data_IF_136301300982
#
_entry.id   IF_136301300982
#
_cell.length_a   1.000
_cell.length_b   1.000
_cell.length_c   1.000
_cell.angle_alpha   90.00
_cell.angle_beta   90.00
_cell.angle_gamma   90.00
#
_symmetry.space_group_name_H-M   'P 1'
#
loop_
_entity.id
_entity.type
_entity.pdbx_description
1 polymer ?
#
# COMPACT_ATOMS: atom_id res chain seq x y z
N UNK A 1 -3.01 -17.07 33.67
CA UNK A 1 -2.92 -16.05 34.26
C UNK A 1 -2.03 -16.38 34.90
N UNK A 2 -1.82 -16.95 35.80
CA UNK A 2 -0.94 -17.25 36.90
C UNK A 2 1.33 -16.90 36.12
N UNK A 3 1.22 -16.94 35.53
CA UNK A 3 2.63 -16.73 34.83
C UNK A 3 2.83 -15.61 34.35
N UNK A 4 1.75 -14.73 33.44
CA UNK A 4 2.32 -13.37 33.21
C UNK A 4 2.25 -12.24 34.41
N UNK A 5 1.37 -12.61 35.35
CA UNK A 5 1.18 -11.59 36.20
C UNK A 5 2.28 -11.83 37.22
N UNK A 6 3.48 -13.28 37.53
CA UNK A 6 5.08 -13.49 38.02
C UNK A 6 5.91 -12.34 37.38
N UNK A 7 5.78 -12.25 35.97
CA UNK A 7 7.04 -11.61 34.95
C UNK A 7 6.62 -9.97 35.01
N UNK A 8 5.64 -10.03 34.91
CA UNK A 8 5.27 -8.44 34.93
C UNK A 8 5.94 -7.58 36.51
N UNK A 9 5.61 -8.52 37.61
CA UNK A 9 6.30 -8.27 38.93
C UNK A 9 7.38 -8.13 38.99
N UNK A 10 8.13 -9.30 38.46
CA UNK A 10 9.57 -9.38 38.17
C UNK A 10 10.11 -7.96 37.32
N UNK A 11 9.67 -8.02 36.33
CA UNK A 11 10.17 -6.80 35.32
C UNK A 11 10.07 -5.20 36.46
N UNK A 12 8.65 -4.75 37.07
CA UNK A 12 8.87 -3.86 37.60
C UNK A 12 9.66 -3.11 38.76
N UNK A 13 9.68 -4.66 39.98
CA UNK A 13 10.68 -4.99 40.55
C UNK A 13 12.39 -4.71 40.37
N UNK A 14 12.86 -4.83 39.07
CA UNK A 14 14.19 -4.84 38.65
C UNK A 14 14.35 -3.83 38.13
N UNK A 15 13.30 -2.53 37.98
CA UNK A 15 13.37 -1.48 36.98
C UNK A 15 14.44 -0.49 37.35
N UNK A 16 15.40 -0.45 38.27
CA UNK A 16 16.15 0.62 39.00
C UNK A 16 17.37 -0.34 38.87
N UNK A 17 17.42 -1.41 38.34
CA UNK A 17 18.61 -2.47 38.58
C UNK A 17 19.87 -1.71 37.23
N UNK A 18 19.73 -1.88 36.60
CA UNK A 18 20.43 -1.16 35.66
C UNK A 18 21.35 0.24 35.90
N UNK A 19 20.24 1.25 36.68
CA UNK A 19 20.47 2.42 37.24
C UNK A 19 21.82 1.98 38.67
N UNK A 20 21.11 1.27 39.06
CA UNK A 20 22.31 0.70 40.74
C UNK A 20 23.33 -0.18 39.81
N UNK A 21 23.31 -0.99 39.49
CA UNK A 21 24.46 -1.32 38.76
C UNK A 21 25.12 -0.19 38.41
N UNK A 22 25.12 0.71 37.57
CA UNK A 22 25.84 1.62 37.16
C UNK A 22 26.27 2.45 37.81
N UNK A 23 25.73 3.32 38.74
CA UNK A 23 26.21 4.23 39.88
C UNK A 23 26.42 3.54 40.87
N UNK A 24 26.50 2.53 41.58
CA UNK A 24 27.12 2.06 42.90
C UNK A 24 28.06 0.80 42.82
N UNK A 25 28.32 0.52 41.30
CA UNK A 25 29.36 -1.00 41.40
C UNK A 25 28.69 -2.05 41.80
N UNK A 26 27.80 -2.00 41.80
CA UNK A 26 26.74 -3.49 42.63
C UNK A 26 27.02 -4.73 41.73
N UNK A 27 27.10 -5.75 41.95
CA UNK A 27 26.68 -6.96 40.75
C UNK A 27 25.06 -6.95 40.85
N UNK A 28 24.54 -7.73 39.76
CA UNK A 28 23.09 -7.82 38.94
C UNK A 28 22.58 -8.06 40.09
N UNK A 29 22.92 -9.22 40.91
CA UNK A 29 21.94 -9.75 41.60
C UNK A 29 22.10 -8.88 43.19
N UNK A 30 22.98 -8.11 43.61
CA UNK A 30 23.20 -7.03 44.28
C UNK A 30 22.09 -6.02 43.69
N UNK A 31 22.40 -5.58 42.62
CA UNK A 31 21.12 -4.71 41.93
C UNK A 31 20.01 -4.49 41.95
N UNK A 32 19.61 -6.04 41.46
CA UNK A 32 18.20 -6.39 41.67
C UNK A 32 17.69 -6.47 43.12
N UNK A 33 18.23 -6.48 43.85
CA UNK A 33 17.61 -7.09 44.93
C UNK A 33 17.80 -5.74 45.77
N UNK A 34 18.27 -4.67 45.73
CA UNK A 34 17.98 -2.78 45.94
C UNK A 34 17.17 -2.46 45.25
N UNK A 35 17.13 -2.64 44.18
CA UNK A 35 15.63 -2.15 43.02
C UNK A 35 14.52 -2.73 43.20
N UNK A 36 14.06 -4.06 43.73
CA UNK A 36 13.09 -4.53 44.21
C UNK A 36 12.49 -3.86 45.34
N UNK A 37 13.51 -3.48 46.77
CA UNK A 37 13.50 -2.87 47.93
C UNK A 37 13.03 -1.54 47.68
N UNK A 38 13.37 -0.58 46.66
CA UNK A 38 13.21 0.64 46.48
C UNK A 38 11.89 1.12 45.62
N UNK A 39 11.52 -0.13 44.86
CA UNK A 39 10.11 -0.41 44.04
C UNK A 39 9.31 -0.78 45.12
N UNK A 40 9.52 -1.83 46.61
CA UNK A 40 8.22 -2.12 47.41
C UNK A 40 8.09 -1.08 48.24
N UNK A 41 9.17 -0.33 48.81
CA UNK A 41 8.62 0.84 49.66
C UNK A 41 7.75 2.30 48.98
N UNK A 42 7.69 2.05 46.98
CA UNK A 42 7.23 3.26 46.46
C UNK A 42 6.59 2.69 45.33
N UNK A 43 5.88 1.36 45.67
CA UNK A 43 5.53 0.79 44.43
C UNK A 43 4.20 1.62 43.67
N UNK A 44 2.86 1.96 44.59
CA UNK A 44 2.44 3.03 43.52
C UNK A 44 2.76 4.17 42.82
N UNK A 45 3.86 4.63 43.24
CA UNK A 45 3.97 5.98 43.02
C UNK A 45 5.04 5.74 41.81
N UNK A 46 6.10 4.81 41.94
CA UNK A 46 6.83 4.21 40.44
C UNK A 46 5.71 3.72 39.24
N UNK A 47 4.41 2.79 39.29
CA UNK A 47 3.46 2.54 38.47
C UNK A 47 3.09 3.74 37.92
N UNK A 48 2.66 4.35 38.78
CA UNK A 48 2.25 5.52 38.32
C UNK A 48 2.69 6.63 37.89
N UNK A 49 3.91 7.26 37.93
CA UNK A 49 5.29 7.85 37.35
C UNK A 49 5.49 7.19 36.30
N UNK A 50 5.29 5.94 35.67
CA UNK A 50 5.21 5.35 34.54
C UNK A 50 4.14 5.33 33.49
N UNK A 51 2.75 5.37 34.48
CA UNK A 51 1.73 5.69 33.40
C UNK A 51 1.95 6.81 32.98
N UNK A 52 1.95 7.69 33.86
CA UNK A 52 1.82 9.14 33.47
C UNK A 52 2.86 9.57 32.26
N UNK A 53 3.98 9.16 32.60
CA UNK A 53 5.43 9.15 31.75
C UNK A 53 4.50 9.49 30.03
N UNK A 54 4.12 7.30 30.47
CA UNK A 54 3.49 6.75 28.44
C UNK A 54 2.46 7.70 27.83
N UNK A 55 1.24 8.18 29.14
CA UNK A 55 0.46 9.09 28.58
C UNK A 55 0.90 10.53 28.09
N UNK A 56 2.01 11.27 28.82
CA UNK A 56 2.63 12.07 28.32
C UNK A 56 3.14 11.85 26.65
N UNK A 57 3.86 10.86 27.05
CA UNK A 57 4.58 10.76 25.28
C UNK A 57 3.55 10.32 24.57
N UNK A 58 2.19 9.82 24.77
CA UNK A 58 1.12 9.66 23.68
C UNK A 58 0.44 11.09 23.47
N UNK A 59 0.16 11.90 24.35
CA UNK A 59 -0.36 12.71 24.03
C UNK A 59 0.26 13.62 22.92
N UNK A 60 2.02 13.97 23.23
CA UNK A 60 2.68 14.41 22.31
C UNK A 60 2.75 13.90 21.13
N UNK A 61 2.82 12.44 20.58
CA UNK A 61 2.58 11.86 19.52
C UNK A 61 1.46 12.37 18.89
N UNK A 62 0.46 11.86 19.98
CA UNK A 62 -1.41 12.73 19.30
C UNK A 62 -1.34 14.30 19.26
N UNK A 63 -0.37 15.02 19.78
CA UNK A 63 -0.33 16.53 19.44
C UNK A 63 0.50 16.64 17.74
N UNK A 64 1.48 16.01 17.75
CA UNK A 64 2.46 15.89 16.49
C UNK A 64 1.64 15.38 15.10
N UNK A 65 0.96 14.78 15.29
CA UNK A 65 0.36 13.51 14.40
C UNK A 65 -0.94 15.09 13.81
N UNK A 66 -1.32 15.38 14.44
CA UNK A 66 -2.47 16.06 14.68
C UNK A 66 -2.15 17.97 14.19
N UNK A 67 -0.79 18.25 14.33
CA UNK A 67 0.22 19.38 13.59
C UNK A 67 0.34 18.79 12.37
N UNK A 68 1.01 17.59 11.86
CA UNK A 68 1.01 17.59 10.84
C UNK A 68 0.10 17.19 9.59
N UNK A 69 -0.77 16.70 9.88
CA UNK A 69 -2.12 16.55 9.66
C UNK A 69 -2.87 17.84 9.11
N UNK A 70 -2.87 18.91 10.10
CA UNK A 70 -3.37 20.10 9.41
C UNK A 70 -2.73 20.73 8.80
N UNK A 71 -1.34 20.68 8.48
CA UNK A 71 -0.45 21.37 7.78
C UNK A 71 -0.70 21.15 6.31
N UNK A 72 -0.53 19.66 6.28
CA UNK A 72 -0.83 18.93 5.05
C UNK A 72 -2.43 19.14 4.10
N UNK A 73 -3.66 19.41 5.27
CA UNK A 73 -4.70 20.05 5.04
C UNK A 73 -4.81 21.28 4.07
N UNK A 74 -3.87 22.25 5.10
CA UNK A 74 -3.51 23.68 4.76
C UNK A 74 -3.00 23.34 3.47
N UNK A 75 -1.61 22.82 3.13
CA UNK A 75 -1.08 22.49 1.67
C UNK A 75 -1.83 22.46 0.65
N UNK A 76 -2.80 21.26 1.06
CA UNK A 76 -3.74 21.13 -0.31
C UNK A 76 -4.86 21.54 -0.55
N UNK A 77 -5.47 22.47 0.26
CA UNK A 77 -6.62 23.61 0.13
C UNK A 77 -5.59 24.80 -0.80
N UNK A 78 -4.31 24.97 -0.24
CA UNK A 78 -3.22 26.08 -1.21
C UNK A 78 -3.19 25.72 -2.35
N UNK A 79 -3.18 24.73 -2.75
CA UNK A 79 -2.97 24.26 -4.55
C UNK A 79 -4.33 23.89 -5.29
N UNK A 80 -5.01 24.33 -4.17
CA UNK A 80 -6.62 24.30 -5.25
C UNK A 80 -6.67 22.84 -5.27
N UNK A 81 -6.40 21.70 -5.42
CA UNK A 81 -6.52 20.45 -5.41
C UNK A 81 -7.88 19.95 -5.23
N UNK A 82 -9.13 20.60 -5.15
CA UNK A 82 -10.67 20.04 -4.99
C UNK A 82 -11.02 18.32 -4.82
N UNK A 83 -9.78 17.87 -6.13
CA UNK A 83 -10.44 16.06 -6.66
C UNK A 83 -9.75 15.20 -5.88
N UNK A 84 -8.06 16.28 -5.77
CA UNK A 84 -7.26 15.36 -5.56
C UNK A 84 -6.95 15.44 -3.99
N UNK A 85 -7.41 16.36 -3.37
CA UNK A 85 -6.76 16.75 -1.98
C UNK A 85 -6.53 15.56 -1.11
N UNK A 86 -8.04 14.51 -1.10
CA UNK A 86 -7.58 13.70 -0.08
C UNK A 86 -6.75 12.33 -0.28
N UNK A 87 -6.53 12.09 -1.48
CA UNK A 87 -5.58 11.62 -2.00
C UNK A 87 -4.28 11.63 -1.88
N UNK A 88 -3.68 12.89 -2.01
CA UNK A 88 -2.78 13.58 -1.86
C UNK A 88 -2.16 13.61 -0.72
N UNK A 89 -3.57 13.73 0.73
CA UNK A 89 -3.54 13.74 1.72
C UNK A 89 -2.51 12.41 2.38
N UNK A 90 -3.47 11.66 2.02
CA UNK A 90 -3.53 9.74 2.22
C UNK A 90 -2.57 9.51 1.79
N UNK A 91 -1.56 9.70 1.14
CA UNK A 91 -0.51 9.24 0.17
C UNK A 91 0.78 9.87 1.03
N UNK A 92 0.63 11.32 0.98
CA UNK A 92 2.02 11.81 2.08
C UNK A 92 1.71 11.38 3.58
N UNK A 93 0.35 10.94 4.26
CA UNK A 93 0.87 10.66 5.59
C UNK A 93 1.20 9.24 5.56
N UNK A 94 0.78 8.41 4.28
CA UNK A 94 1.22 6.86 4.28
C UNK A 94 2.55 7.06 4.45
N UNK A 95 3.43 7.81 3.77
CA UNK A 95 5.25 7.91 3.51
C UNK A 95 5.69 7.80 4.48
N UNK A 96 4.78 9.36 4.85
CA UNK A 96 5.87 9.70 6.62
C UNK A 96 5.38 8.90 7.47
N UNK A 97 4.45 7.87 7.63
CA UNK A 97 4.18 7.00 8.82
C UNK A 97 5.43 6.09 9.24
N UNK A 98 6.34 5.51 8.03
CA UNK A 98 7.32 4.72 8.43
C UNK A 98 8.10 5.70 9.38
N UNK A 99 8.36 6.92 8.40
CA UNK A 99 9.42 7.58 9.04
C UNK A 99 9.30 8.52 10.38
N UNK A 100 8.23 8.52 10.59
CA UNK A 100 8.21 8.98 12.02
C UNK A 100 8.16 7.86 13.02
N UNK A 101 7.36 6.77 12.62
CA UNK A 101 7.72 5.63 13.33
C UNK A 101 8.99 5.77 13.98
N UNK A 102 10.22 5.63 12.85
CA UNK A 102 11.05 4.95 13.45
C UNK A 102 12.11 6.03 14.33
N UNK A 103 11.58 7.43 13.76
CA UNK A 103 12.25 8.69 14.31
C UNK A 103 11.76 8.21 16.02
N UNK A 104 10.35 8.47 16.33
CA UNK A 104 9.53 7.94 18.02
C UNK A 104 9.97 6.73 18.39
N UNK A 105 10.82 5.61 17.62
CA UNK A 105 11.39 4.39 18.70
C UNK A 105 13.22 5.23 18.86
N UNK A 106 13.94 6.17 17.67
CA UNK A 106 14.93 6.97 18.15
C UNK A 106 14.75 7.94 19.50
N UNK A 107 13.49 8.34 19.47
CA UNK A 107 13.23 9.49 20.78
C UNK A 107 13.03 8.32 22.12
N UNK A 108 12.13 7.82 21.98
CA UNK A 108 11.04 6.90 23.12
C UNK A 108 12.27 6.43 24.03
N UNK A 109 13.50 5.60 23.29
CA UNK A 109 14.35 5.19 24.04
C UNK A 109 15.21 5.59 25.00
N UNK A 110 16.01 7.02 24.73
CA UNK A 110 16.51 7.76 25.60
C UNK A 110 15.75 8.74 26.87
N UNK A 111 14.08 8.99 26.07
CA UNK A 111 13.55 9.19 27.18
C UNK A 111 13.34 8.74 28.20
N UNK A 112 12.81 7.49 28.11
CA UNK A 112 12.51 6.43 28.62
C UNK A 112 13.81 6.21 29.74
N UNK A 113 15.06 5.79 29.43
CA UNK A 113 15.85 5.71 30.20
C UNK A 113 16.00 6.84 30.61
N UNK A 114 16.08 8.55 30.88
CA UNK A 114 15.89 9.62 31.58
C UNK A 114 14.69 9.25 32.48
N UNK A 115 13.65 9.05 32.16
CA UNK A 115 12.72 9.21 33.30
C UNK A 115 12.98 8.05 34.26
N UNK A 116 13.73 6.84 33.74
CA UNK A 116 14.08 5.84 34.44
C UNK A 116 15.33 6.20 35.44
N UNK A 117 15.91 6.50 35.28
CA UNK A 117 17.46 7.44 35.71
C UNK A 117 16.80 8.42 37.03
N UNK A 118 16.02 9.32 36.54
CA UNK A 118 14.98 10.17 37.56
C UNK A 118 14.14 9.50 38.60
N UNK A 119 13.66 8.79 38.07
CA UNK A 119 12.82 7.75 39.40
C UNK A 119 13.86 7.28 39.86
N UNK A 120 14.78 6.47 40.00
CA UNK A 120 15.81 5.93 40.83
C UNK A 120 16.54 7.50 41.67
N UNK A 121 16.38 8.64 41.10
CA UNK A 121 17.55 9.19 42.13
C UNK A 121 16.12 10.01 43.09
N UNK A 122 15.03 9.89 42.45
CA UNK A 122 14.17 10.19 43.59
C UNK A 122 13.40 9.69 44.73
N UNK A 123 13.82 8.72 44.26
CA UNK A 123 13.37 7.54 45.22
C UNK A 123 14.53 6.44 45.80
N UNK A 124 15.75 6.86 45.56
CA UNK A 124 16.77 6.21 46.14
C UNK A 124 17.15 7.64 47.06
N UNK A 125 17.29 7.13 48.56
CA UNK A 125 17.65 8.22 49.40
C UNK A 125 18.99 8.46 49.11
N UNK A 126 19.56 9.56 48.06
CA UNK A 126 20.74 9.78 47.72
C UNK A 126 21.30 10.70 48.07
N UNK A 127 20.47 11.73 48.96
CA UNK A 127 21.33 12.88 49.30
C UNK A 127 22.90 13.26 49.85
N UNK A 128 23.22 12.06 50.46
CA UNK A 128 24.52 11.97 50.82
C UNK A 128 25.58 11.13 49.74
N UNK A 129 25.60 10.93 48.51
CA UNK A 129 26.48 10.35 47.71
C UNK A 129 27.54 11.21 46.96
N UNK A 130 28.58 11.75 48.04
CA UNK A 130 29.48 12.16 47.05
C UNK A 130 30.27 11.21 46.30
N UNK A 131 30.09 11.69 44.43
CA UNK A 131 30.48 10.82 43.61
C UNK A 131 32.42 10.47 43.84
N UNK A 132 32.99 9.92 44.52
CA UNK A 132 34.23 8.69 44.02
C UNK A 132 33.70 8.53 43.14
N UNK A 133 34.46 8.65 42.26
CA UNK A 133 35.09 8.01 41.02
C UNK A 133 35.36 6.48 41.72
N UNK A 134 35.05 5.23 40.98
CA UNK A 134 35.39 4.12 41.56
C UNK A 134 36.56 3.78 40.52
N UNK A 135 37.68 3.48 41.07
CA UNK A 135 38.69 3.24 40.35
C UNK A 135 38.22 2.04 39.76
N UNK A 136 38.28 1.70 38.67
CA UNK A 136 37.65 0.90 38.42
C UNK A 136 38.56 -0.35 37.71
N UNK A 137 39.15 -1.49 38.37
CA UNK A 137 40.42 -2.24 38.25
C UNK A 137 40.27 -2.75 36.78
N UNK A 138 40.98 -2.48 36.07
CA UNK A 138 41.41 -2.30 34.26
C UNK A 138 40.70 -4.08 33.51
N UNK A 139 40.83 -5.13 34.49
CA UNK A 139 40.38 -6.11 34.47
C UNK A 139 38.95 -6.17 34.07
N UNK A 140 38.02 -5.69 34.98
CA UNK A 140 36.78 -5.75 35.53
C UNK A 140 35.72 -4.51 34.35
N UNK A 141 36.73 -3.67 34.27
CA UNK A 141 36.26 -2.75 32.86
C UNK A 141 36.08 -3.19 31.75
N UNK A 142 37.29 -4.42 31.30
CA UNK A 142 36.85 -4.70 29.94
C UNK A 142 36.09 -5.47 29.94
N UNK A 143 35.68 -6.78 31.02
CA UNK A 143 34.64 -7.48 31.19
C UNK A 143 32.93 -6.66 31.55
N UNK A 144 32.73 -5.47 31.77
CA UNK A 144 32.27 -4.79 31.93
C UNK A 144 31.29 -3.89 30.35
N UNK A 145 32.76 -3.65 29.70
CA UNK A 145 31.96 -3.04 27.93
C UNK A 145 31.90 -4.26 27.49
N UNK A 146 32.48 -5.14 27.22
CA UNK A 146 32.09 -6.43 26.93
C UNK A 146 30.29 -7.07 27.06
N UNK A 147 30.28 -6.79 28.43
CA UNK A 147 28.38 -6.59 28.92
C UNK A 147 27.60 -5.45 27.91
N UNK A 148 28.23 -4.31 28.25
CA UNK A 148 27.42 -3.71 27.67
C UNK A 148 27.09 -3.43 26.08
N UNK A 149 28.28 -3.65 25.60
CA UNK A 149 28.22 -3.78 23.91
C UNK A 149 27.46 -4.83 23.35
N UNK A 150 27.28 -6.26 24.38
CA UNK A 150 26.19 -7.28 24.47
C UNK A 150 25.06 -6.98 24.46
N UNK A 151 24.68 -6.23 25.42
CA UNK A 151 23.51 -5.61 25.78
C UNK A 151 22.76 -4.51 25.04
N UNK A 152 23.53 -3.64 24.26
CA UNK A 152 23.47 -2.70 23.57
C UNK A 152 22.92 -3.34 22.30
N UNK A 153 23.78 -4.23 21.56
CA UNK A 153 23.64 -5.48 20.45
C UNK A 153 22.64 -6.01 20.77
N UNK A 154 21.76 -6.39 21.70
CA UNK A 154 20.90 -7.25 21.95
C UNK A 154 19.11 -6.41 22.17
N UNK A 155 19.83 -4.86 22.07
CA UNK A 155 18.21 -4.32 22.51
C UNK A 155 18.39 -3.54 21.00
N UNK A 156 19.61 -3.16 20.04
CA UNK A 156 19.54 -2.77 19.02
C UNK A 156 18.37 -3.95 17.59
N UNK A 157 19.24 -5.52 18.39
CA UNK A 157 18.49 -6.87 17.29
C UNK A 157 16.99 -6.35 17.85
N UNK A 158 16.26 -6.66 19.16
CA UNK A 158 15.01 -6.85 19.61
C UNK A 158 14.02 -5.32 18.49
N UNK A 159 15.36 -4.24 18.96
CA UNK A 159 14.36 -3.37 17.89
C UNK A 159 14.21 -3.15 16.41
N UNK A 160 15.48 -3.98 15.99
CA UNK A 160 15.43 -4.09 14.31
C UNK A 160 14.15 -5.56 14.45
N UNK A 161 13.77 -6.28 15.05
CA UNK A 161 13.09 -7.71 14.93
C UNK A 161 11.52 -6.72 15.36
N UNK A 162 11.12 -5.95 16.47
CA UNK A 162 10.03 -4.85 16.69
C UNK A 162 10.10 -4.15 15.42
N UNK A 163 10.97 -3.42 14.87
CA UNK A 163 10.31 -3.01 13.73
C UNK A 163 9.91 -3.45 12.51
N UNK A 164 11.19 -4.81 12.17
CA UNK A 164 10.66 -5.50 11.42
C UNK A 164 9.37 -6.37 11.49
N UNK A 165 8.72 -6.76 12.60
CA UNK A 165 7.52 -7.49 13.14
C UNK A 165 6.59 -6.20 13.04
N UNK A 166 6.78 -5.29 13.11
CA UNK A 166 5.72 -3.76 13.12
C UNK A 166 5.27 -3.59 11.43
N UNK A 167 6.49 -3.64 10.41
CA UNK A 167 6.33 -3.87 9.26
C UNK A 167 5.62 -5.01 8.33
N UNK A 168 6.02 -6.08 9.16
CA UNK A 168 5.47 -7.31 8.60
C UNK A 168 4.10 -7.97 9.29
N UNK A 169 3.75 -7.45 10.46
CA UNK A 169 2.48 -7.33 11.03
C UNK A 169 1.78 -5.80 10.89
N UNK A 170 1.27 -5.26 9.95
CA UNK A 170 0.76 -4.25 9.73
C UNK A 170 -0.79 -4.23 10.38
N UNK A 171 -1.05 -4.14 11.42
CA UNK A 171 -2.55 -4.23 11.92
C UNK A 171 -3.44 -2.94 11.25
N UNK A 172 -2.62 -2.07 10.47
CA UNK A 172 -3.63 -1.43 9.39
C UNK A 172 -4.06 -1.49 8.11
N UNK A 173 -3.20 -2.66 7.65
CA UNK A 173 -3.89 -3.96 6.66
C UNK A 173 -4.93 -4.27 7.09
N UNK A 174 -5.41 -4.77 8.21
CA UNK A 174 -6.72 -5.13 8.87
C UNK A 174 -7.66 -3.75 9.11
N UNK A 175 -7.33 -3.06 9.44
CA UNK A 175 -8.28 -1.52 9.21
C UNK A 175 -8.11 -0.78 8.19
N UNK A 176 -9.31 -1.21 7.26
CA UNK A 176 -9.61 -0.76 6.14
C UNK A 176 -9.45 0.91 6.31
N UNK A 177 -8.65 1.82 6.54
CA UNK A 177 -8.83 2.53 6.56
C UNK A 177 -7.93 3.38 4.95
N UNK A 178 -6.82 2.25 4.81
CA UNK A 178 -6.01 2.90 3.57
C UNK A 178 -6.24 2.09 2.79
N UNK A 179 -7.24 1.77 1.57
CA UNK A 179 -7.20 1.01 0.62
C UNK A 179 -5.83 0.79 -0.41
N UNK A 180 -5.33 -0.36 -0.51
CA UNK A 180 -4.91 0.04 -1.70
C UNK A 180 -5.17 -0.74 -2.75
N UNK A 181 -6.76 0.19 -2.91
CA UNK A 181 -7.33 -0.66 -4.37
C UNK A 181 -6.76 0.48 -5.36
N UNK A 182 -6.10 -0.10 -6.56
CA UNK A 182 -5.55 0.76 -7.41
C UNK A 182 -7.13 0.91 -8.17
N UNK A 183 -7.39 2.47 -9.59
CA UNK A 183 -7.96 2.27 -9.80
C UNK A 183 -7.82 2.57 -11.62
N UNK A 184 -8.47 1.46 -12.51
CA UNK A 184 -7.68 1.23 -13.90
C UNK A 184 -9.64 1.95 -13.85
N UNK A 185 -9.02 2.29 -14.76
CA UNK A 185 -9.89 3.12 -15.86
C UNK A 185 -9.86 2.46 -17.06
N UNK A 186 -11.49 2.15 -17.33
CA UNK A 186 -12.14 1.07 -18.30
C UNK A 186 -12.04 1.79 -19.49
N UNK A 187 -11.40 1.02 -20.94
CA UNK A 187 -11.10 1.63 -22.02
C UNK A 187 -10.96 3.08 -21.98
N UNK A 188 -9.88 3.67 -20.98
CA UNK A 188 -9.88 5.11 -21.14
C UNK A 188 -10.88 5.42 -19.67
N UNK A 189 -11.22 6.94 -19.27
CA UNK A 189 -12.39 7.68 -18.85
C UNK A 189 -13.60 7.68 -19.62
N UNK A 190 -13.96 6.64 -19.79
CA UNK A 190 -15.09 6.09 -20.92
C UNK A 190 -16.26 6.96 -21.14
N UNK A 191 -16.81 7.38 -19.69
CA UNK A 191 -17.79 8.43 -18.93
C UNK A 191 -17.67 9.37 -19.85
N UNK A 192 -16.45 10.39 -20.25
CA UNK A 192 -16.13 11.52 -20.57
C UNK A 192 -15.52 11.53 -21.69
N UNK A 193 -15.13 10.43 -22.19
CA UNK A 193 -14.21 10.77 -23.66
C UNK A 193 -15.01 9.76 -24.47
N UNK A 194 -14.65 9.21 -25.95
CA UNK A 194 -14.78 8.11 -26.29
C UNK A 194 -13.47 6.76 -25.91
N UNK A 195 -14.44 5.80 -25.88
CA UNK A 195 -13.88 4.55 -25.33
C UNK A 195 -12.47 4.02 -26.16
N UNK A 196 -11.21 3.13 -25.51
CA UNK A 196 -10.06 2.84 -25.99
C UNK A 196 -9.46 4.08 -27.34
N UNK A 197 -9.55 5.70 -27.07
CA UNK A 197 -9.15 6.78 -27.79
C UNK A 197 -7.99 7.03 -27.13
N UNK A 198 -6.67 8.03 -27.90
CA UNK A 198 -5.96 8.85 -27.18
C UNK A 198 -6.54 10.15 -26.39
N UNK A 199 -7.91 10.06 -26.71
CA UNK A 199 -8.44 11.34 -26.07
C UNK A 199 -9.42 10.73 -24.69
N UNK A 200 -10.12 9.44 -24.99
CA UNK A 200 -10.29 9.18 -22.81
C UNK A 200 -9.09 8.56 -22.66
N UNK A 201 -7.75 8.12 -22.96
CA UNK A 201 -6.64 8.18 -22.27
C UNK A 201 -5.85 8.76 -21.90
N UNK A 202 -5.82 10.14 -22.47
CA UNK A 202 -5.49 11.45 -21.97
C UNK A 202 -6.71 11.82 -20.80
N UNK A 203 -7.48 11.76 -20.91
CA UNK A 203 -8.55 12.46 -20.03
C UNK A 203 -8.09 11.46 -18.43
N UNK A 204 -7.91 10.14 -18.74
CA UNK A 204 -7.51 9.14 -17.69
C UNK A 204 -6.73 9.30 -16.45
N UNK A 205 -5.55 10.34 -17.39
CA UNK A 205 -4.56 10.85 -16.76
C UNK A 205 -4.49 11.89 -16.27
N UNK A 206 -5.32 12.93 -16.71
CA UNK A 206 -5.57 14.00 -15.93
C UNK A 206 -6.71 13.76 -14.79
N UNK A 207 -7.64 12.52 -14.42
CA UNK A 207 -8.34 12.07 -13.89
C UNK A 207 -7.24 11.02 -12.64
N UNK A 208 -5.93 11.28 -13.23
CA UNK A 208 -5.52 10.72 -12.17
C UNK A 208 -5.73 8.92 -12.00
N UNK A 209 -6.01 8.31 -12.66
CA UNK A 209 -5.94 6.71 -12.85
C UNK A 209 -4.75 6.34 -12.43
N UNK A 210 -5.00 5.25 -11.80
CA UNK A 210 -3.49 4.36 -11.20
C UNK A 210 -3.24 3.25 -12.40
N UNK A 211 -4.29 3.20 -13.19
CA UNK A 211 -3.89 1.98 -14.72
C UNK A 211 -5.35 2.37 -15.65
N UNK A 212 -4.56 2.64 -17.35
CA UNK A 212 -5.17 2.46 -18.09
C UNK A 212 -6.05 0.97 -18.50
N UNK A 213 -7.44 0.34 -18.60
CA UNK A 213 -7.03 -0.83 -19.62
C UNK A 213 -7.58 -0.23 -20.77
N UNK A 214 -7.57 -1.20 -21.53
CA UNK A 214 -7.31 -0.85 -22.68
C UNK A 214 -7.60 -2.05 -23.97
N UNK A 215 -8.22 -2.54 -24.87
CA UNK A 215 -8.66 -3.81 -25.94
C UNK A 215 -7.87 -4.00 -27.11
N UNK A 216 -6.62 -4.18 -27.62
CA UNK A 216 -6.02 -4.72 -28.49
C UNK A 216 -6.51 -5.57 -29.34
N UNK A 217 -6.47 -5.45 -30.83
CA UNK A 217 -6.41 -6.08 -31.74
C UNK A 217 -5.66 -6.38 -32.91
N UNK A 218 -5.48 -7.33 -33.37
CA UNK A 218 -4.69 -7.40 -34.77
C UNK A 218 -5.25 -6.60 -36.41
N UNK A 219 -4.78 -6.03 -37.05
CA UNK A 219 -5.00 -5.93 -38.42
C UNK A 219 -4.79 -6.56 -39.55
N UNK A 220 -5.81 -6.75 -40.49
CA UNK A 220 -5.34 -7.40 -41.92
C UNK A 220 -4.02 -7.95 -41.85
N UNK A 221 -3.24 -6.66 -42.25
CA UNK A 221 -1.03 -6.71 -42.30
C UNK A 221 -0.91 -6.43 -40.97
N UNK A 222 -1.36 -6.87 -39.79
CA UNK A 222 -0.55 -7.56 -38.81
C UNK A 222 0.24 -6.47 -37.69
N UNK A 223 -0.71 -5.10 -37.68
CA UNK A 223 -0.30 -3.82 -36.56
C UNK A 223 -1.30 -4.33 -35.65
N UNK A 224 -0.96 -3.73 -34.46
CA UNK A 224 -1.94 -3.71 -33.51
C UNK A 224 -2.30 -2.79 -33.17
N UNK A 225 -3.82 -2.74 -33.21
CA UNK A 225 -4.87 -1.51 -32.69
C UNK A 225 -6.06 -2.01 -31.75
N UNK A 226 -6.09 -0.50 -31.12
CA UNK A 226 -7.09 -0.49 -29.64
C UNK A 226 -8.71 -0.54 -30.07
N UNK A 227 -9.15 -1.45 -29.85
CA UNK A 227 -10.83 -1.51 -30.51
C UNK A 227 -11.15 -2.82 -29.30
N UNK A 228 -12.17 -2.28 -29.10
CA UNK A 228 -12.82 -3.96 -27.58
C UNK A 228 -14.02 -4.87 -28.92
N UNK A 229 -14.76 -4.01 -29.66
CA UNK A 229 -15.26 -5.05 -30.52
C UNK A 229 -14.41 -5.76 -31.96
N UNK A 230 -14.72 -6.90 -32.16
CA UNK A 230 -14.58 -7.17 -33.46
C UNK A 230 -14.89 -6.51 -34.44
N UNK A 231 -15.95 -6.12 -34.88
CA UNK A 231 -16.49 -5.26 -35.68
C UNK A 231 -16.50 -4.16 -35.68
N UNK A 232 -16.01 -2.73 -36.33
CA UNK A 232 -15.54 -1.57 -36.51
C UNK A 232 -16.77 -0.75 -35.82
N UNK A 233 -18.17 -1.41 -36.43
CA UNK A 233 -19.51 -1.04 -36.56
C UNK A 233 -19.91 -0.24 -35.33
N UNK A 234 -20.12 -0.82 -34.63
CA UNK A 234 -20.38 0.10 -33.29
C UNK A 234 -19.88 1.41 -32.74
N UNK A 235 -18.30 1.76 -32.95
CA UNK A 235 -17.70 3.13 -32.56
C UNK A 235 -17.32 3.79 -33.81
N UNK A 236 -17.29 3.37 -35.54
CA UNK A 236 -17.04 3.52 -36.39
C UNK A 236 -18.47 4.09 -37.07
N UNK A 237 -19.15 3.22 -37.21
CA UNK A 237 -20.23 3.23 -38.07
C UNK A 237 -19.38 2.02 -38.84
N UNK A 238 -18.45 1.49 -38.81
CA UNK A 238 -18.12 0.89 -40.32
C UNK A 238 -18.06 -0.81 -40.05
N UNK A 239 -19.22 -1.30 -40.95
CA UNK A 239 -19.54 -3.31 -40.56
C UNK A 239 -18.31 -3.66 -41.43
N UNK A 240 -16.97 -3.71 -40.97
CA UNK A 240 -15.99 -4.63 -41.22
C UNK A 240 -15.55 -4.89 -39.86
N UNK A 241 -14.67 -6.08 -40.05
CA UNK A 241 -13.76 -6.57 -38.53
C UNK A 241 -12.93 -6.42 -38.78
N UNK A 242 -11.78 -5.82 -37.77
CA UNK A 242 -10.71 -5.23 -37.76
C UNK A 242 -9.71 -6.09 -38.20
N UNK A 243 -9.76 -7.35 -37.99
CA UNK A 243 -8.88 -8.68 -38.89
C UNK A 243 -9.11 -8.45 -40.58
N UNK A 244 -9.81 -7.85 -41.22
CA UNK A 244 -10.36 -7.64 -42.58
C UNK A 244 -10.01 -6.32 -43.22
N UNK A 245 -9.58 -5.40 -42.03
CA UNK A 245 -9.09 -3.88 -42.28
C UNK A 245 -7.52 -3.78 -42.02
N UNK A 246 -6.57 -3.29 -43.04
CA UNK A 246 -5.56 -2.67 -43.58
C UNK A 246 -5.39 -1.83 -41.77
N UNK A 247 -4.00 -1.73 -41.12
CA UNK A 247 -3.64 -0.42 -40.80
C UNK A 247 -4.60 1.29 -41.24
N UNK A 248 -3.78 1.33 -42.84
CA UNK A 248 -3.94 2.56 -43.58
C UNK A 248 -5.44 2.63 -43.30
N UNK A 249 -6.42 1.85 -43.42
CA UNK A 249 -7.96 1.89 -43.29
C UNK A 249 -8.04 2.14 -42.00
N UNK A 250 -8.32 1.32 -40.77
CA UNK A 250 -8.59 1.18 -39.42
C UNK A 250 -8.02 3.39 -39.49
N UNK A 251 -6.76 3.72 -39.42
CA UNK A 251 -6.45 5.29 -39.68
C UNK A 251 -7.48 6.12 -39.78
N UNK A 252 -8.35 5.54 -40.94
CA UNK A 252 -9.29 6.38 -41.89
C UNK A 252 -10.66 6.66 -40.73
N UNK A 253 -11.06 5.58 -40.19
CA UNK A 253 -12.01 5.23 -39.24
C UNK A 253 -11.96 6.54 -38.39
N UNK A 254 -13.93 7.04 -38.15
CA UNK A 254 -14.19 8.25 -36.76
C UNK A 254 -14.44 7.38 -35.98
N UNK A 255 -13.44 7.29 -34.49
CA UNK A 255 -13.85 6.75 -33.31
C UNK A 255 -14.41 7.28 -32.37
N UNK A 256 -14.23 9.26 -32.77
CA UNK A 256 -15.25 9.97 -31.75
C UNK A 256 -16.53 10.19 -31.76
N UNK A 257 -17.29 10.77 -33.30
CA UNK A 257 -18.23 11.19 -33.80
C UNK A 257 -19.48 10.46 -33.15
N UNK A 258 -18.92 9.17 -33.03
CA UNK A 258 -20.25 8.22 -32.07
C UNK A 258 -20.59 8.88 -30.67
N UNK A 259 -20.07 9.12 -29.82
CA UNK A 259 -19.95 9.28 -28.93
C UNK A 259 -19.93 10.84 -28.68
N UNK A 260 -19.89 11.53 -29.51
CA UNK A 260 -20.46 13.17 -29.77
C UNK A 260 -19.92 14.16 -30.56
N UNK A 261 -20.14 15.05 -31.12
CA UNK A 261 -19.58 16.02 -32.14
C UNK A 261 -18.28 16.37 -31.74
N UNK A 262 -18.23 16.99 -30.74
CA UNK A 262 -17.03 17.54 -29.88
C UNK A 262 -15.55 16.54 -30.28
N UNK A 263 -15.85 15.27 -30.36
CA UNK A 263 -14.97 14.19 -30.74
C UNK A 263 -15.01 13.90 -32.20
N UNK A 264 -15.25 14.58 -32.82
CA UNK A 264 -15.55 14.16 -34.49
C UNK A 264 -13.80 14.26 -35.10
N UNK A 265 -13.95 13.00 -35.63
CA UNK A 265 -12.22 12.79 -36.10
C UNK A 265 -11.51 12.30 -35.54
N UNK A 266 -11.75 11.88 -34.04
CA UNK A 266 -10.38 10.80 -33.46
C UNK A 266 -10.80 9.60 -33.53
N UNK A 267 -9.24 9.44 -33.91
CA UNK A 267 -9.00 8.42 -34.29
C UNK A 267 -8.54 6.95 -33.13
N UNK A 268 -8.79 5.56 -34.24
CA UNK A 268 -8.55 4.14 -33.57
C UNK A 268 -7.06 4.38 -33.62
N UNK A 269 -6.52 4.60 -31.84
CA UNK A 269 -5.06 4.38 -32.04
C UNK A 269 -4.64 2.93 -32.07
N UNK A 270 -3.06 3.08 -32.51
CA UNK A 270 -2.28 1.57 -32.46
C UNK A 270 -1.75 1.53 -30.78
N UNK A 271 -1.72 0.35 -30.42
CA UNK A 271 -0.90 0.12 -29.43
C UNK A 271 0.07 1.22 -29.02
N UNK A 272 1.07 1.19 -29.76
CA UNK A 272 2.65 1.91 -30.08
C UNK A 272 2.28 3.13 -29.70
N UNK A 273 0.81 3.86 -29.95
CA UNK A 273 0.69 5.58 -29.98
C UNK A 273 -0.02 5.72 -28.51
N UNK A 274 -0.61 4.28 -28.28
CA UNK A 274 -0.98 4.31 -26.12
C UNK A 274 0.40 4.49 -25.70
N UNK A 275 1.20 3.56 -25.91
CA UNK A 275 2.19 3.19 -25.20
C UNK A 275 3.46 4.77 -25.27
N UNK A 276 3.71 5.28 -26.07
CA UNK A 276 4.14 6.45 -26.17
C UNK A 276 3.31 7.57 -25.15
N UNK A 277 2.02 7.68 -24.93
CA UNK A 277 1.10 8.61 -24.48
C UNK A 277 1.66 8.40 -23.11
N UNK A 278 1.34 7.05 -22.87
CA UNK A 278 1.71 6.47 -21.63
C UNK A 278 3.07 6.77 -20.06
N UNK A 279 4.06 6.63 -21.31
CA UNK A 279 5.05 6.27 -20.94
C UNK A 279 5.39 7.09 -19.89
N UNK A 280 5.48 6.72 -18.61
CA UNK A 280 6.42 7.62 -17.72
C UNK A 280 5.13 8.44 -17.16
N UNK A 281 4.02 7.97 -17.42
CA UNK A 281 2.43 9.03 -16.92
C UNK A 281 1.53 8.54 -15.92
N UNK A 282 1.56 6.63 -16.69
CA UNK A 282 0.23 6.01 -16.38
C UNK A 282 0.86 4.51 -16.42
N UNK A 283 0.22 3.49 -15.52
CA UNK A 283 -0.05 2.24 -16.21
C UNK A 283 -0.75 1.42 -16.75
N UNK A 284 -0.78 0.55 -17.75
CA UNK A 284 -1.45 -0.07 -18.41
C UNK A 284 -1.93 -1.71 -18.58
N UNK A 285 -3.04 -1.64 -18.29
CA UNK A 285 -3.65 -3.45 -18.44
C UNK A 285 -4.33 -3.16 -19.73
N UNK A 286 -3.52 -4.66 -20.27
CA UNK A 286 -3.78 -4.42 -22.35
C UNK A 286 -4.64 -6.15 -21.98
N UNK A 287 -5.81 -5.93 -22.59
CA UNK A 287 -6.97 -7.00 -22.82
C UNK A 287 -6.19 -7.01 -24.02
N UNK A 288 -5.85 -8.86 -24.41
CA UNK A 288 -5.63 -9.44 -25.68
C UNK A 288 -6.76 -9.63 -26.28
N UNK A 289 -7.80 -9.44 -26.86
CA UNK A 289 -9.01 -9.71 -27.43
C UNK A 289 -8.71 -11.10 -28.57
N UNK A 290 -8.96 -12.32 -28.04
CA UNK A 290 -8.61 -13.16 -28.67
C UNK A 290 -9.48 -13.55 -30.64
N UNK A 291 -9.02 -13.76 -31.24
CA UNK A 291 -9.13 -14.34 -32.55
C UNK A 291 -8.16 -16.11 -32.57
N UNK A 292 -8.56 -16.39 -33.70
CA UNK A 292 -7.99 -17.60 -34.28
C UNK A 292 -6.10 -17.73 -34.00
N UNK A 293 -5.49 -16.62 -33.91
CA UNK A 293 -3.96 -16.26 -33.52
C UNK A 293 -3.76 -15.42 -32.43
N UNK A 294 -4.12 -15.93 -31.32
CA UNK A 294 -3.78 -15.68 -29.72
C UNK A 294 -2.12 -15.62 -29.94
N UNK A 295 -0.92 -16.31 -30.32
CA UNK A 295 -0.30 -16.33 -30.05
C UNK A 295 0.65 -15.29 -30.99
N UNK A 296 0.35 -15.23 -32.11
CA UNK A 296 0.73 -14.18 -32.94
C UNK A 296 0.53 -12.54 -32.49
N UNK A 297 -0.79 -12.39 -31.34
CA UNK A 297 -0.60 -11.00 -31.22
C UNK A 297 -0.40 -10.88 -29.91
N UNK A 298 -0.29 -12.12 -28.84
CA UNK A 298 0.57 -12.05 -27.84
C UNK A 298 2.07 -11.73 -27.75
N UNK A 299 3.03 -12.42 -29.14
CA UNK A 299 3.96 -11.89 -29.29
C UNK A 299 4.58 -10.39 -29.77
N UNK A 300 3.40 -9.86 -30.60
CA UNK A 300 3.21 -8.52 -31.03
C UNK A 300 3.34 -7.67 -29.81
N UNK A 301 2.47 -7.45 -29.12
CA UNK A 301 2.05 -7.00 -28.11
C UNK A 301 3.07 -6.95 -27.19
N UNK A 302 3.90 -7.76 -26.76
CA UNK A 302 5.18 -8.17 -25.57
C UNK A 302 6.49 -7.62 -26.48
N UNK A 303 6.42 -7.37 -28.02
CA UNK A 303 7.72 -6.89 -28.16
C UNK A 303 7.53 -5.40 -28.25
N UNK A 304 6.12 -4.78 -28.69
CA UNK A 304 5.71 -3.50 -28.89
C UNK A 304 6.06 -3.21 -27.24
N UNK A 305 5.99 -3.58 -26.23
CA UNK A 305 6.04 -3.14 -24.57
C UNK A 305 7.62 -3.20 -24.28
N UNK A 306 8.26 -4.31 -25.00
CA UNK A 306 9.78 -4.37 -24.69
C UNK A 306 10.57 -3.35 -25.15
N UNK A 307 9.98 -2.61 -26.86
CA UNK A 307 10.84 -1.52 -27.60
C UNK A 307 10.48 -0.38 -27.17
N UNK A 308 9.56 -0.12 -25.39
CA UNK A 308 9.25 1.01 -25.35
C UNK A 308 9.85 0.78 -23.85
N UNK A 309 10.17 -0.17 -22.89
CA UNK A 309 10.66 -0.53 -21.55
C UNK A 309 9.90 -0.11 -20.84
N UNK A 310 9.03 -0.84 -21.00
CA UNK A 310 7.44 -0.91 -20.00
C UNK A 310 6.74 -1.81 -19.72
N UNK A 311 7.96 -3.54 -19.75
CA UNK A 311 7.24 -4.54 -19.15
C UNK A 311 6.74 -4.25 -17.42
N UNK A 312 7.56 -3.37 -16.44
CA UNK A 312 7.54 -3.02 -15.44
C UNK A 312 6.05 -1.79 -14.97
N UNK A 313 5.39 -1.51 -16.27
CA UNK A 313 4.47 -0.25 -16.09
C UNK A 313 3.07 -1.02 -16.89
N UNK A 314 3.14 -2.20 -17.01
CA UNK A 314 2.32 -3.12 -18.40
C UNK A 314 2.30 -3.91 -17.48
N UNK A 315 0.60 -4.41 -17.95
CA UNK A 315 -0.10 -5.72 -17.18
C UNK A 315 -0.80 -6.30 -18.55
N UNK A 316 -0.75 -7.81 -18.85
CA UNK A 316 -2.16 -8.57 -19.82
C UNK A 316 -3.14 -9.04 -19.14
N UNK A 317 -4.43 -8.59 -19.59
CA UNK A 317 -5.24 -9.61 -19.54
C UNK A 317 -5.67 -10.17 -20.51
N UNK A 318 -6.35 -11.56 -20.40
CA UNK A 318 -7.24 -11.92 -21.62
C UNK A 318 -8.15 -12.77 -21.07
N UNK A 319 -9.25 -13.11 -21.73
CA UNK A 319 -10.30 -14.18 -21.37
C UNK A 319 -9.92 -15.66 -21.75
N UNK A 320 -8.76 -15.88 -23.06
CA UNK A 320 -8.21 -16.87 -23.40
C UNK A 320 -7.13 -16.76 -22.85
N UNK A 321 -6.58 -17.93 -21.95
CA UNK A 321 -5.59 -18.17 -21.25
C UNK A 321 -4.22 -19.23 -22.28
N UNK A 322 -4.75 -19.42 -23.56
CA UNK A 322 -3.66 -20.26 -24.05
C UNK A 322 -2.75 -18.55 -24.30
N UNK A 323 -3.24 -17.43 -24.93
CA UNK A 323 -2.77 -15.67 -24.73
C UNK A 323 -1.62 -15.43 -24.22
N UNK A 324 -2.32 -15.82 -22.27
CA UNK A 324 -1.55 -15.03 -21.32
C UNK A 324 -0.54 -16.19 -21.36
N UNK A 325 -0.53 -17.83 -21.84
CA UNK A 325 0.81 -18.51 -21.79
C UNK A 325 1.70 -18.31 -22.50
N UNK A 326 1.23 -17.51 -23.93
CA UNK A 326 1.96 -17.01 -25.39
C UNK A 326 2.83 -15.93 -24.75
N UNK A 327 2.29 -15.35 -23.83
CA UNK A 327 2.91 -13.79 -22.98
C UNK A 327 4.25 -14.16 -22.61
N UNK A 328 3.54 -15.16 -21.70
CA UNK A 328 4.91 -15.51 -20.50
C UNK A 328 5.86 -16.13 -21.15
N UNK A 329 5.88 -17.03 -22.23
CA UNK A 329 6.64 -17.70 -22.93
C UNK A 329 7.19 -16.40 -24.00
N UNK A 330 6.88 -15.40 -24.26
CA UNK A 330 8.32 -14.29 -24.68
C UNK A 330 8.48 -13.38 -23.82
N UNK A 331 7.74 -13.13 -22.69
CA UNK A 331 8.83 -12.52 -21.86
C UNK A 331 7.54 -12.89 -20.04
N UNK A 332 8.47 -13.37 -19.26
CA UNK A 332 8.21 -13.71 -18.06
C UNK A 332 7.85 -12.82 -16.76
N UNK A 333 8.80 -11.63 -17.32
CA UNK A 333 8.63 -10.25 -16.19
C UNK A 333 7.29 -9.65 -16.53
N UNK A 334 6.83 -9.63 -17.47
CA UNK A 334 5.37 -8.78 -18.01
C UNK A 334 4.01 -9.62 -16.90
N UNK A 335 3.76 -9.27 -15.83
CA UNK A 335 2.32 -9.41 -15.12
C UNK A 335 0.79 -10.28 -15.79
N UNK A 336 0.66 -11.18 -15.77
CA UNK A 336 -0.54 -11.82 -16.58
C UNK A 336 -1.58 -12.17 -16.02
N UNK A 337 -3.03 -11.41 -16.34
CA UNK A 337 -4.29 -11.80 -15.65
C UNK A 337 -5.41 -12.58 -16.39
N UNK A 338 -6.19 -13.59 -15.44
CA UNK A 338 -7.02 -13.89 -16.40
C UNK A 338 -8.03 -13.34 -15.85
N UNK A 339 -9.07 -12.98 -16.90
CA UNK A 339 -10.45 -12.73 -16.69
C UNK A 339 -11.55 -13.70 -16.69
N UNK A 340 -12.44 -13.48 -15.63
CA UNK A 340 -13.31 -13.92 -15.77
C UNK A 340 -14.58 -13.61 -15.34
N UNK A 341 -15.37 -14.17 -16.45
CA UNK A 341 -17.03 -13.64 -16.35
C UNK A 341 -17.99 -14.25 -15.00
N UNK A 342 -17.55 -15.86 -14.97
CA UNK A 342 -18.00 -16.87 -13.79
C UNK A 342 -16.88 -16.90 -13.21
N UNK A 343 -17.26 -16.82 -11.96
CA UNK A 343 -16.10 -17.23 -10.58
C UNK A 343 -16.65 -18.65 -10.13
N UNK A 344 -16.88 -19.82 -10.44
CA UNK A 344 -16.80 -21.12 -10.04
C UNK A 344 -15.91 -22.02 -10.28
N UNK A 345 -15.81 -22.52 -9.10
CA UNK A 345 -14.90 -23.85 -8.57
C UNK A 345 -13.58 -23.22 -7.66
N UNK A 346 -12.78 -23.68 -7.86
CA UNK A 346 -11.12 -23.43 -7.55
C UNK A 346 -9.99 -23.11 -8.49
N UNK A 347 -10.64 -21.63 -9.63
CA UNK A 347 -10.47 -21.25 -10.47
C UNK A 347 -8.88 -20.39 -10.29
N UNK A 348 -8.88 -20.12 -8.54
CA UNK A 348 -7.31 -19.35 -7.84
C UNK A 348 -6.74 -20.47 -7.89
N UNK A 349 -6.47 -21.70 -7.97
CA UNK A 349 -5.36 -23.12 -8.31
C UNK A 349 -4.80 -22.57 -9.46
N UNK A 350 -5.37 -22.19 -10.41
CA UNK A 350 -4.26 -22.00 -11.88
C UNK A 350 -3.42 -21.16 -11.15
N UNK A 351 -1.90 -21.50 -12.02
CA UNK A 351 -0.61 -21.28 -11.60
C UNK A 351 -0.05 -20.17 -11.47
N UNK A 352 -0.11 -20.21 -13.39
CA UNK A 352 0.66 -19.30 -14.50
C UNK A 352 -0.27 -17.75 -14.68
N UNK A 353 -0.74 -17.33 -13.63
CA UNK A 353 -1.00 -16.09 -13.76
C UNK A 353 -1.17 -15.37 -12.37
N UNK A 354 -0.72 -14.10 -12.39
CA UNK A 354 -0.61 -13.33 -10.96
C UNK A 354 -1.53 -12.31 -10.44
N UNK A 355 -3.05 -12.48 -11.43
CA UNK A 355 -4.14 -12.08 -10.93
C UNK A 355 -5.15 -12.65 -11.08
N UNK A 356 -6.55 -12.36 -11.16
CA UNK A 356 -7.61 -12.69 -11.55
C UNK A 356 -8.51 -11.63 -11.51
N UNK A 357 -8.87 -11.06 -12.83
CA UNK A 357 -9.81 -9.86 -13.06
C UNK A 357 -11.18 -10.65 -13.05
N UNK A 358 -11.86 -10.44 -12.35
CA UNK A 358 -13.57 -10.98 -11.52
C UNK A 358 -14.39 -10.48 -12.53
N UNK A 359 -15.36 -10.45 -12.68
CA UNK A 359 -16.64 -9.82 -12.85
C UNK A 359 -17.22 -9.81 -11.17
N UNK A 360 -17.38 -7.88 -10.85
CA UNK A 360 -18.01 -7.98 -9.81
C UNK A 360 -18.97 -8.83 -8.62
N UNK A 361 -19.87 -9.25 -9.29
CA UNK A 361 -21.36 -9.91 -8.90
C UNK A 361 -20.67 -10.84 -8.43
N UNK A 362 -19.59 -11.63 -8.55
CA UNK A 362 -18.92 -12.86 -7.93
C UNK A 362 -17.98 -12.89 -6.79
N UNK A 363 -17.77 -11.40 -6.49
CA UNK A 363 -16.84 -11.45 -5.48
C UNK A 363 -17.46 -11.19 -4.03
N UNK A 364 -17.56 -12.17 -3.76
CA UNK A 364 -17.35 -12.07 -2.35
C UNK A 364 -16.17 -12.09 -1.02
N UNK A 365 -16.29 -11.61 -0.21
CA UNK A 365 -15.06 -11.75 0.79
C UNK A 365 -14.19 -12.96 1.19
N UNK A 366 -15.42 -14.45 0.91
CA UNK A 366 -14.83 -15.51 0.88
C UNK A 366 -13.77 -15.80 -0.39
N UNK A 367 -14.18 -15.30 -1.57
CA UNK A 367 -13.44 -15.36 -3.03
C UNK A 367 -12.79 -14.71 -3.28
N UNK A 368 -12.76 -13.24 -2.64
CA UNK A 368 -11.53 -12.29 -2.16
C UNK A 368 -10.08 -12.81 -1.77
N UNK A 369 -10.89 -13.21 -0.19
CA UNK A 369 -9.65 -14.55 0.36
C UNK A 369 -8.90 -15.25 -0.11
N UNK A 370 -9.87 -16.13 -0.93
CA UNK A 370 -9.41 -17.67 -1.40
C UNK A 370 -8.29 -16.83 -2.60
N UNK A 371 -8.23 -16.11 -3.73
CA UNK A 371 -7.25 -15.49 -4.41
C UNK A 371 -6.05 -15.16 -3.62
N UNK A 372 -6.17 -13.98 -2.53
CA UNK A 372 -5.13 -13.74 -1.74
C UNK A 372 -4.41 -14.67 -1.33
N UNK A 373 -5.14 -15.85 -0.30
CA UNK A 373 -4.39 -17.30 0.10
C UNK A 373 -3.42 -17.97 -0.94
N UNK A 374 -3.64 -17.85 -2.33
CA UNK A 374 -2.83 -18.55 -3.46
C UNK A 374 -1.81 -17.54 -3.71
N UNK A 375 -1.62 -16.46 -3.10
CA UNK A 375 -0.80 -15.22 -3.41
C UNK A 375 -1.16 -14.24 -4.81
N UNK A 376 -2.42 -14.35 -4.91
CA UNK A 376 -2.71 -13.61 -6.51
C UNK A 376 -3.30 -12.58 -5.88
N UNK A 377 -3.46 -11.32 -7.00
CA UNK A 377 -4.09 -10.24 -7.00
C UNK A 377 -5.50 -10.15 -7.52
N UNK A 378 -6.73 -9.51 -7.00
CA UNK A 378 -8.04 -9.59 -7.33
C UNK A 378 -8.31 -8.33 -7.98
N UNK A 379 -8.71 -8.10 -9.71
CA UNK A 379 -9.47 -6.84 -9.81
C UNK A 379 -10.47 -7.45 -10.45
N UNK A 380 -11.56 -5.77 -9.97
CA UNK A 380 -12.62 -5.89 -10.37
C UNK A 380 -13.43 -5.69 -11.26
N UNK A 381 -14.63 -6.26 -12.52
CA UNK A 381 -14.81 -5.07 -13.21
C UNK A 381 -15.57 -5.65 -13.71
N UNK A 382 -17.24 -4.80 -14.58
CA UNK A 382 -17.15 -3.55 -14.21
C UNK A 382 -17.61 -2.65 -13.24
N UNK A 383 -17.43 -1.57 -12.51
CA UNK A 383 -17.90 -1.51 -10.94
C UNK A 383 -18.41 0.22 -11.61
N UNK A 384 -19.61 0.41 -11.72
CA UNK A 384 -19.85 2.11 -12.03
C UNK A 384 -20.71 2.61 -10.64
N UNK A 385 -21.14 2.13 -9.61
CA UNK A 385 -21.57 2.81 -8.95
C UNK A 385 -20.73 2.45 -7.20
N UNK A 386 -21.24 3.82 -6.61
CA UNK A 386 -20.60 4.03 -5.28
C UNK A 386 -20.56 2.86 -4.29
N UNK A 387 -21.70 2.22 -4.20
CA UNK A 387 -22.23 1.38 -3.36
C UNK A 387 -21.49 0.17 -3.28
N UNK A 388 -21.15 -0.44 -4.78
CA UNK A 388 -20.69 -1.51 -5.39
C UNK A 388 -18.67 -1.27 -5.01
N UNK A 389 -18.16 0.15 -5.32
CA UNK A 389 -17.24 0.48 -5.35
C UNK A 389 -16.64 0.38 -3.54
N UNK A 390 -17.71 0.94 -2.94
CA UNK A 390 -17.14 1.25 -1.58
C UNK A 390 -17.30 -0.72 -0.97
N UNK A 391 -18.32 -1.67 -1.35
CA UNK A 391 -18.69 -2.99 -1.26
C UNK A 391 -17.27 -3.56 -1.23
N UNK A 392 -17.28 -3.42 -2.69
CA UNK A 392 -15.45 -4.30 -2.98
C UNK A 392 -14.05 -3.81 -2.50
N UNK A 393 -14.12 -3.09 -2.07
CA UNK A 393 -12.65 -2.39 -1.87
C UNK A 393 -12.89 -2.44 0.06
N UNK A 394 -14.29 -2.74 0.56
CA UNK A 394 -13.71 -3.24 2.22
C UNK A 394 -14.16 -4.81 2.09
N UNK A 395 -14.00 -5.49 0.91
CA UNK A 395 -13.57 -6.73 0.65
C UNK A 395 -12.31 -7.00 0.44
N UNK A 396 -11.91 -5.94 0.18
CA UNK A 396 -9.88 -6.16 0.02
C UNK A 396 -9.67 -6.37 -1.54
N UNK A 397 -10.83 -5.91 -2.72
CA UNK A 397 -10.09 -5.93 -3.58
C UNK A 397 -8.90 -5.29 -4.15
N UNK A 398 -7.70 -5.90 -4.90
CA UNK A 398 -6.55 -4.88 -5.36
C UNK A 398 -6.58 -3.56 -6.33
N UNK A 399 -7.84 -3.86 -7.18
CA UNK A 399 -7.88 -3.38 -8.17
C UNK A 399 -9.47 -2.88 -8.43
N UNK A 400 -10.09 -1.69 -9.24
CA UNK A 400 -11.56 -1.55 -9.68
C UNK A 400 -11.59 -1.35 -10.90
N UNK A 401 -11.69 -1.80 -11.54
CA UNK A 401 -11.87 -1.33 -13.49
C UNK A 401 -13.26 -0.31 -13.63
N UNK A 402 -12.79 0.49 -14.03
CA UNK A 402 -14.44 1.20 -13.72
C UNK A 402 -14.53 2.22 -15.27
N UNK A 403 -15.41 2.64 -16.01
CA UNK A 403 -15.55 3.59 -16.88
C UNK A 403 -15.44 5.51 -16.15
N UNK A 404 -15.95 5.09 -14.84
CA UNK A 404 -15.51 6.56 -14.06
C UNK A 404 -14.92 6.73 -13.16
N UNK A 405 -13.54 6.82 -13.59
CA UNK A 405 -12.31 6.98 -12.33
C UNK A 405 -12.10 7.61 -11.31
N UNK A 406 -12.79 8.84 -11.60
CA UNK A 406 -13.11 9.94 -10.97
C UNK A 406 -14.14 9.72 -10.07
N UNK A 407 -15.01 9.42 -9.86
CA UNK A 407 -16.12 8.90 -8.85
C UNK A 407 -15.82 7.32 -7.91
N UNK A 408 -14.85 6.78 -8.67
CA UNK A 408 -14.34 5.52 -8.25
C UNK A 408 -13.36 6.02 -6.91
N UNK A 409 -12.49 7.38 -7.16
CA UNK A 409 -11.49 7.91 -6.72
C UNK A 409 -11.96 8.35 -5.23
N UNK A 410 -13.08 9.43 -5.61
CA UNK A 410 -13.96 10.07 -4.77
C UNK A 410 -14.90 9.08 -3.75
N UNK A 411 -14.98 7.97 -3.68
CA UNK A 411 -15.76 6.84 -2.98
C UNK A 411 -14.49 6.18 -2.32
N UNK A 412 -13.46 5.60 -3.12
CA UNK A 412 -12.45 5.09 -2.49
C UNK A 412 -11.81 6.09 -1.21
N UNK A 413 -11.32 7.02 -1.43
CA UNK A 413 -10.71 8.40 -0.70
C UNK A 413 -11.30 9.17 -0.01
N UNK A 414 -12.63 9.59 -0.23
CA UNK A 414 -13.67 10.73 0.26
C UNK A 414 -14.47 9.62 1.61
N UNK A 415 -14.09 8.53 2.29
CA UNK A 415 -14.56 7.72 3.42
C UNK A 415 -14.20 9.00 4.29
N UNK A 416 -15.65 9.37 4.77
CA UNK A 416 -16.09 10.30 5.98
C UNK A 416 -15.31 10.69 6.57
N UNK A 417 -14.90 12.20 6.71
CA UNK A 417 -13.58 12.64 7.65
C UNK A 417 -13.84 11.93 8.55
N UNK A 418 -15.29 12.30 9.28
CA UNK A 418 -15.52 11.80 10.85
C UNK A 418 -15.44 10.21 10.97
N UNK A 419 -15.44 9.19 10.01
CA UNK A 419 -14.95 7.99 10.42
C UNK A 419 -13.31 7.33 10.22
N UNK A 420 -12.65 8.08 9.45
CA UNK A 420 -11.34 8.17 9.36
C UNK A 420 -10.82 9.06 10.30
N UNK A 421 -11.51 10.28 11.09
CA UNK A 421 -10.99 10.82 12.63
C UNK A 421 -11.32 9.82 13.46
N UNK A 422 -12.24 9.05 13.32
CA UNK A 422 -12.91 7.62 14.85
C UNK A 422 -12.07 6.99 14.45
N UNK A 423 -11.37 6.45 13.19
CA UNK A 423 -10.57 5.34 13.47
C UNK A 423 -9.08 5.81 13.62
N UNK A 424 -8.53 6.57 13.27
CA UNK A 424 -7.30 7.23 13.57
C UNK A 424 -7.49 7.35 15.43
N UNK A 425 -8.54 8.04 15.95
CA UNK A 425 -8.43 7.82 17.45
C UNK A 425 -8.64 6.62 17.99
N UNK A 426 -9.27 5.98 17.54
CA UNK A 426 -9.45 4.51 17.95
C UNK A 426 -8.13 3.44 17.87
N UNK A 427 -6.71 4.14 16.51
CA UNK A 427 -5.43 3.72 16.30
C UNK A 427 -4.67 4.04 17.51
N UNK A 428 -4.71 5.56 18.08
CA UNK A 428 -4.11 5.84 18.54
C UNK A 428 -4.45 5.20 20.68
N UNK A 429 -5.54 5.13 20.10
CA UNK A 429 -5.90 4.63 21.90
C UNK A 429 -6.45 3.45 22.10
N UNK A 430 -6.32 2.86 21.03
CA UNK A 430 -6.02 1.05 20.92
C UNK A 430 -4.80 0.17 21.00
N UNK A 431 -3.60 1.10 21.24
CA UNK A 431 -2.34 0.84 21.17
C UNK A 431 -2.16 0.77 22.83
#
# INVERSE_FOLDING_TARGET
>A
VGSEMCIRDSVIRGIFSFNIYMMEGKNFRQSYKKSSQIVRNNRLRVIMSVIVYNLAIFAAIAVFYTVISLILIGGVKLLDMAYLGSAVYLSVLRELRAGVKIFLVFISIPCSFSMISYMYYKYSDLDDIEFEFVDIDEGSARVNRIIYAVVLALSIVLDIIYIIGSFNNNPFERVAIFHNTDITAHRGASVDAPENTLASFSKAIEDMADVIELDVQMTKDGYIVVMHDTSAYRTTGVLKNITELTLREVKRLDAGYWYSEEYKGEKVPTLEEVLQLAKGKIKLNIEIKTADNSDEVAKKVVKLIQKYSMQDSCVITSFDYSALQAVRSYDEDIEVGYILSVAYGKFYEIDDVDFFSVNASFLTKRVVDAIHNSGKQVYAWTVNNDASIKNLTNKGVDNIITDKPVTAREVIYSRDTSETLINMIKYVFNQ
#
